data_IF_583451393467
#
_entry.id   IF_583451393467
#
_cell.length_a   1.000
_cell.length_b   1.000
_cell.length_c   1.000
_cell.angle_alpha   90.00
_cell.angle_beta   90.00
_cell.angle_gamma   90.00
#
_symmetry.space_group_name_H-M   'P 1'
#
loop_
_entity.id
_entity.type
_entity.pdbx_description
1 polymer ?
#
# COMPACT_ATOMS: atom_id res chain seq x y z
N UNK A 1 28.63 16.33 -31.49
CA UNK A 1 28.73 14.57 -32.03
C UNK A 1 29.75 14.01 -30.22
N UNK A 2 29.67 12.51 -30.14
CA UNK A 2 29.97 12.04 -29.14
C UNK A 2 31.63 12.09 -28.19
N UNK A 3 31.32 11.96 -26.97
CA UNK A 3 31.92 10.80 -26.57
C UNK A 3 32.73 10.67 -25.17
N UNK A 4 32.29 9.69 -24.32
CA UNK A 4 32.95 9.04 -23.02
C UNK A 4 33.10 10.25 -21.52
N UNK A 5 33.31 9.56 -20.64
CA UNK A 5 33.80 8.51 -20.09
C UNK A 5 33.62 8.29 -18.82
N UNK A 6 33.33 7.17 -17.29
CA UNK A 6 33.70 5.96 -17.50
C UNK A 6 32.79 5.50 -16.75
N UNK A 7 33.53 4.05 -16.66
CA UNK A 7 32.99 2.80 -15.68
C UNK A 7 34.14 2.53 -14.89
N UNK A 8 33.68 2.16 -13.82
CA UNK A 8 34.25 0.55 -12.82
C UNK A 8 33.25 0.69 -11.44
N UNK A 9 33.06 -0.26 -11.10
CA UNK A 9 33.90 -2.11 -11.04
C UNK A 9 33.34 -2.23 -9.57
N UNK A 10 32.88 -3.52 -9.60
CA UNK A 10 33.63 -4.75 -8.15
C UNK A 10 32.71 -4.82 -7.54
N UNK A 11 31.62 -5.98 -7.33
CA UNK A 11 31.90 -7.25 -7.62
C UNK A 11 32.71 -7.72 -6.24
N UNK A 12 32.10 -9.08 -5.63
CA UNK A 12 32.54 -9.83 -4.46
C UNK A 12 32.05 -9.34 -3.31
N UNK A 13 31.37 -10.31 -1.86
CA UNK A 13 31.26 -11.70 -2.21
C UNK A 13 31.51 -12.31 -0.85
N UNK A 14 30.83 -13.56 -0.89
CA UNK A 14 31.14 -14.57 0.28
C UNK A 14 30.36 -14.27 1.42
N UNK A 15 30.21 -15.37 2.87
CA UNK A 15 30.07 -16.87 2.72
C UNK A 15 28.68 -16.71 3.30
N UNK A 16 28.63 -18.19 3.25
CA UNK A 16 27.80 -19.03 4.07
C UNK A 16 26.47 -18.54 4.84
N UNK A 17 25.60 -20.00 4.16
CA UNK A 17 24.42 -20.27 5.01
C UNK A 17 24.69 -20.63 6.85
N UNK A 18 23.96 -20.90 7.51
CA UNK A 18 23.75 -21.96 8.66
C UNK A 18 22.49 -21.83 9.19
N UNK A 19 21.82 -22.85 9.80
CA UNK A 19 20.49 -23.37 9.88
C UNK A 19 20.20 -23.17 11.29
N UNK A 20 19.68 -22.37 12.21
CA UNK A 20 18.57 -22.95 13.10
C UNK A 20 16.91 -21.96 13.46
N UNK A 21 16.69 -22.90 13.32
CA UNK A 21 15.28 -22.46 13.72
C UNK A 21 14.67 -21.56 14.99
N UNK A 22 13.88 -20.59 14.59
CA UNK A 22 13.41 -19.91 15.74
C UNK A 22 11.71 -19.55 15.55
N UNK A 23 10.95 -20.36 15.70
CA UNK A 23 9.54 -20.00 16.20
C UNK A 23 9.64 -18.90 16.63
N UNK A 24 9.05 -17.40 15.36
CA UNK A 24 8.48 -16.40 16.93
C UNK A 24 7.61 -15.77 15.60
N UNK A 25 6.66 -15.25 15.59
CA UNK A 25 5.84 -14.26 15.06
C UNK A 25 6.64 -13.25 14.77
N UNK A 26 5.96 -12.87 13.29
CA UNK A 26 6.15 -11.60 12.48
C UNK A 26 5.31 -10.17 13.50
N UNK A 27 6.08 -9.87 13.95
CA UNK A 27 5.34 -8.12 14.71
C UNK A 27 5.83 -7.60 13.10
N UNK A 28 4.89 -6.92 12.69
CA UNK A 28 4.66 -6.04 11.62
C UNK A 28 5.54 -4.84 11.64
N UNK A 29 7.00 -4.73 11.52
CA UNK A 29 7.41 -3.56 10.93
C UNK A 29 7.00 -2.57 10.11
N UNK A 30 6.50 -1.71 10.47
CA UNK A 30 6.07 -0.48 9.76
C UNK A 30 7.02 0.50 9.64
N UNK A 31 8.18 0.04 8.29
CA UNK A 31 8.75 0.68 8.01
C UNK A 31 8.13 2.34 7.26
N UNK A 32 8.42 3.23 7.96
CA UNK A 32 7.72 4.74 7.44
C UNK A 32 8.72 5.61 7.24
N UNK A 33 9.68 5.46 5.83
CA UNK A 33 10.08 6.14 5.04
C UNK A 33 9.32 6.97 4.84
N UNK A 34 8.78 8.31 4.62
CA UNK A 34 9.74 9.20 4.84
C UNK A 34 8.66 10.65 5.54
N UNK A 35 9.05 11.11 6.91
CA UNK A 35 8.86 12.34 7.34
C UNK A 35 9.96 13.61 7.61
N UNK A 36 10.20 14.05 6.60
CA UNK A 36 11.49 15.33 6.14
C UNK A 36 11.13 16.15 7.10
N UNK A 37 11.90 16.39 8.40
CA UNK A 37 12.11 17.04 9.01
C UNK A 37 12.17 18.43 8.99
N UNK A 38 11.40 19.05 8.85
CA UNK A 38 11.37 20.71 8.81
C UNK A 38 11.46 21.31 10.21
N UNK A 39 12.40 20.44 11.15
CA UNK A 39 12.17 20.69 12.56
C UNK A 39 13.17 21.54 12.86
N UNK A 40 13.38 23.36 12.57
CA UNK A 40 14.79 24.16 13.23
C UNK A 40 14.60 24.18 14.77
N UNK A 41 14.75 23.06 15.01
CA UNK A 41 14.17 23.15 17.01
C UNK A 41 15.68 24.05 17.84
N UNK A 42 15.71 26.05 17.67
CA UNK A 42 16.25 26.74 18.41
C UNK A 42 16.08 25.68 19.57
N UNK A 43 17.26 24.85 20.41
CA UNK A 43 17.10 24.36 21.37
C UNK A 43 17.08 25.93 22.57
N UNK A 44 16.83 26.79 22.35
CA UNK A 44 16.24 28.05 23.50
C UNK A 44 15.27 27.55 24.85
N UNK A 45 15.65 27.67 25.88
CA UNK A 45 14.95 27.34 26.85
C UNK A 45 13.44 28.15 26.46
N UNK A 46 12.38 27.45 26.60
CA UNK A 46 11.31 28.37 26.44
C UNK A 46 10.66 29.33 27.21
N UNK A 47 10.97 30.81 27.03
CA UNK A 47 10.44 31.90 27.45
C UNK A 47 9.10 31.80 28.65
N UNK A 48 9.40 31.79 30.07
CA UNK A 48 8.27 32.26 30.56
C UNK A 48 6.64 33.06 29.80
N UNK A 49 5.84 32.96 29.82
CA UNK A 49 4.41 33.46 29.19
C UNK A 49 4.42 34.42 29.91
N UNK A 50 4.40 35.65 30.17
CA UNK A 50 4.42 37.03 30.82
C UNK A 50 3.56 37.76 30.03
N UNK A 51 2.56 38.72 30.96
CA UNK A 51 1.31 39.05 30.23
C UNK A 51 1.91 40.54 30.27
N UNK A 52 1.53 40.89 28.46
CA UNK A 52 1.85 42.10 28.16
C UNK A 52 0.80 43.39 29.46
N UNK A 53 2.08 44.28 29.88
CA UNK A 53 1.35 45.50 30.76
C UNK A 53 0.03 46.07 29.85
N UNK A 54 -1.07 46.43 30.99
CA UNK A 54 -2.09 46.81 30.38
C UNK A 54 -1.91 47.91 29.25
N UNK A 55 -0.97 49.09 29.76
CA UNK A 55 -1.35 50.41 29.08
C UNK A 55 0.10 50.27 27.74
N UNK A 56 0.73 48.74 27.54
CA UNK A 56 0.54 48.57 25.93
C UNK A 56 -0.26 48.03 25.27
N UNK A 57 -1.39 47.82 25.69
CA UNK A 57 -2.34 46.62 24.86
C UNK A 57 -2.68 47.57 23.95
N UNK A 58 -3.06 49.48 24.25
CA UNK A 58 -3.46 50.57 23.31
C UNK A 58 -2.50 50.57 22.56
N UNK A 59 -0.82 50.51 22.14
CA UNK A 59 0.18 50.59 21.17
C UNK A 59 -0.97 50.05 20.08
N UNK A 60 -0.71 50.95 18.83
CA UNK A 60 -0.78 50.45 17.30
C UNK A 60 0.05 48.95 17.40
N UNK A 61 1.07 48.82 17.23
CA UNK A 61 2.16 47.50 16.99
C UNK A 61 1.27 46.05 17.87
N UNK A 62 1.22 46.59 19.18
CA UNK A 62 0.47 45.48 19.96
C UNK A 62 -1.04 45.05 18.91
N UNK A 63 -1.64 45.93 18.61
CA UNK A 63 -2.77 46.10 18.44
C UNK A 63 -2.93 45.32 16.64
N UNK A 64 -1.82 45.61 15.94
CA UNK A 64 -1.67 44.83 14.62
C UNK A 64 -1.00 43.87 14.92
N UNK A 65 -0.30 43.26 15.68
CA UNK A 65 0.23 41.99 16.44
C UNK A 65 -0.75 40.86 16.92
N UNK A 66 -2.28 41.46 17.47
CA UNK A 66 -2.92 40.40 18.30
C UNK A 66 -3.67 40.47 16.93
N UNK A 67 -4.10 41.74 16.22
CA UNK A 67 -4.86 40.89 14.91
C UNK A 67 -4.28 39.96 13.76
N UNK A 68 -2.88 40.00 13.82
CA UNK A 68 -2.14 39.13 12.94
C UNK A 68 -2.27 37.71 13.69
N UNK A 69 -1.92 37.90 15.00
CA UNK A 69 -2.03 36.45 15.61
C UNK A 69 -3.85 36.04 15.71
N UNK A 70 -4.74 36.75 15.74
CA UNK A 70 -5.90 35.90 15.83
C UNK A 70 -6.11 35.62 14.54
N UNK A 71 -5.75 36.47 13.52
CA UNK A 71 -6.16 35.62 11.83
C UNK A 71 -5.26 34.06 11.77
N UNK A 72 -4.01 34.40 12.24
CA UNK A 72 -3.18 33.15 12.19
C UNK A 72 -4.01 31.98 12.99
N UNK A 73 -4.26 32.02 14.34
CA UNK A 73 -4.92 31.55 14.82
C UNK A 73 -6.35 30.99 14.07
N UNK A 74 -7.25 31.56 13.87
CA UNK A 74 -8.27 31.14 12.76
C UNK A 74 -8.02 30.51 11.61
N UNK A 75 -7.28 30.68 10.79
CA UNK A 75 -6.48 29.99 9.81
C UNK A 75 -5.93 28.80 10.44
N UNK A 76 -5.49 28.38 11.20
CA UNK A 76 -5.17 26.98 12.11
C UNK A 76 -6.25 26.47 12.41
N UNK A 77 -6.63 26.68 13.10
CA UNK A 77 -8.17 26.12 13.31
C UNK A 77 -9.00 25.87 12.33
N UNK A 78 -9.09 26.43 11.06
CA UNK A 78 -9.92 26.38 10.26
C UNK A 78 -9.04 24.91 9.13
N UNK A 79 -7.91 25.01 8.89
CA UNK A 79 -6.88 24.05 8.22
C UNK A 79 -6.85 22.97 9.23
N UNK A 80 -6.97 22.62 10.47
CA UNK A 80 -7.44 21.78 11.18
C UNK A 80 -8.87 20.72 11.55
N UNK A 81 -9.75 21.53 11.35
CA UNK A 81 -11.02 21.30 10.76
C UNK A 81 -10.98 20.66 9.22
N UNK A 82 -10.60 20.75 8.19
CA UNK A 82 -10.76 20.83 6.86
C UNK A 82 -9.79 19.59 7.04
N UNK A 83 -8.64 19.16 7.12
CA UNK A 83 -8.11 18.29 7.17
C UNK A 83 -8.71 16.76 7.79
N UNK A 84 -9.55 17.06 8.57
CA UNK A 84 -10.31 16.25 9.51
C UNK A 84 -11.29 15.73 8.74
N UNK A 85 -11.98 16.32 8.21
CA UNK A 85 -13.15 16.07 7.05
C UNK A 85 -12.59 15.68 5.60
N UNK A 86 -11.59 15.99 5.24
CA UNK A 86 -10.76 14.98 4.21
C UNK A 86 -10.49 13.85 4.26
N UNK A 87 -10.14 13.51 5.68
CA UNK A 87 -9.98 12.18 5.82
C UNK A 87 -11.13 11.22 5.77
N UNK A 88 -12.23 11.77 6.50
CA UNK A 88 -13.19 10.80 6.46
C UNK A 88 -13.61 10.84 5.25
N UNK A 89 -13.71 12.05 4.07
CA UNK A 89 -13.87 11.84 2.60
C UNK A 89 -13.17 10.82 2.05
N UNK A 90 -11.55 10.67 2.42
CA UNK A 90 -11.23 9.88 1.71
C UNK A 90 -11.25 8.29 2.36
N UNK A 91 -11.16 8.35 3.71
CA UNK A 91 -12.01 7.01 4.07
C UNK A 91 -12.89 6.15 3.77
N UNK A 92 -14.11 7.45 3.24
CA UNK A 92 -15.60 7.00 2.54
C UNK A 92 -15.15 6.69 1.21
N UNK A 93 -14.39 7.38 0.19
CA UNK A 93 -14.07 7.15 -0.78
C UNK A 93 -13.19 5.44 -1.17
N UNK A 94 -12.23 5.46 0.04
CA UNK A 94 -11.54 4.22 -0.35
C UNK A 94 -12.79 2.87 0.24
N UNK A 95 -13.65 3.05 1.38
CA UNK A 95 -14.79 2.20 1.59
C UNK A 95 -15.40 1.82 0.45
N UNK A 96 -15.81 2.93 -0.15
CA UNK A 96 -16.57 2.53 -1.95
C UNK A 96 -15.81 1.81 -2.61
N UNK A 97 -14.32 2.18 -2.98
CA UNK A 97 -13.61 1.86 -3.66
C UNK A 97 -13.24 -0.15 -3.36
N UNK A 98 -13.06 -0.40 -2.12
CA UNK A 98 -12.99 -1.86 -1.63
C UNK A 98 -14.09 -2.29 -2.18
N UNK A 99 -15.32 -1.93 -1.84
CA UNK A 99 -16.82 -2.84 -2.44
C UNK A 99 -16.76 -2.74 -3.62
N UNK A 100 -16.40 -2.30 -4.40
CA UNK A 100 -16.37 -2.73 -5.65
C UNK A 100 -15.30 -3.45 -6.63
N UNK A 101 -14.29 -4.06 -5.67
CA UNK A 101 -13.13 -4.99 -5.51
C UNK A 101 -13.45 -5.99 -5.11
N UNK A 102 -13.91 -6.15 -4.29
CA UNK A 102 -15.02 -7.24 -3.67
C UNK A 102 -16.39 -7.87 -4.09
N UNK A 103 -16.91 -7.10 -5.21
CA UNK A 103 -18.45 -7.31 -6.23
C UNK A 103 -17.58 -7.86 -7.20
N UNK A 104 -16.58 -7.53 -7.67
CA UNK A 104 -15.47 -7.49 -8.99
C UNK A 104 -14.87 -8.78 -8.65
N UNK A 105 -14.44 -9.61 -7.79
CA UNK A 105 -13.92 -10.64 -6.96
C UNK A 105 -14.74 -11.54 -6.91
N UNK A 106 -15.99 -11.08 -6.52
CA UNK A 106 -17.45 -12.28 -6.63
C UNK A 106 -17.67 -12.65 -8.35
N UNK A 107 -17.70 -11.82 -8.91
CA UNK A 107 -18.26 -11.68 -10.34
C UNK A 107 -17.54 -12.18 -11.30
N UNK A 108 -16.06 -12.21 -10.82
CA UNK A 108 -15.38 -13.19 -11.55
C UNK A 108 -14.93 -14.48 -11.48
N UNK A 109 -15.08 -14.84 -10.09
CA UNK A 109 -14.99 -16.09 -9.29
C UNK A 109 -16.59 -16.66 -9.37
N UNK A 110 -17.45 -16.25 -9.78
CA UNK A 110 -18.81 -16.79 -10.44
C UNK A 110 -18.56 -16.78 -11.68
N UNK A 111 -17.87 -16.04 -12.64
CA UNK A 111 -17.84 -16.72 -13.65
C UNK A 111 -16.47 -17.59 -14.33
N UNK A 112 -15.70 -18.02 -13.47
CA UNK A 112 -14.64 -18.67 -13.60
C UNK A 112 -14.98 -20.11 -13.15
N UNK A 113 -15.55 -20.24 -12.49
CA UNK A 113 -16.38 -21.69 -11.74
C UNK A 113 -16.89 -22.35 -12.78
N UNK A 114 -17.93 -22.37 -13.64
CA UNK A 114 -18.42 -22.97 -14.81
C UNK A 114 -16.83 -23.26 -15.67
N UNK A 115 -16.57 -22.46 -16.29
CA UNK A 115 -15.30 -22.94 -17.11
C UNK A 115 -13.93 -23.65 -16.52
N UNK A 116 -13.95 -23.66 -15.30
CA UNK A 116 -13.05 -25.06 -14.69
C UNK A 116 -13.76 -26.62 -14.66
N UNK A 117 -15.00 -26.14 -14.69
CA UNK A 117 -16.11 -27.03 -14.32
C UNK A 117 -15.79 -28.01 -16.13
N UNK A 118 -16.11 -27.14 -16.84
CA UNK A 118 -16.06 -27.96 -18.79
C UNK A 118 -14.78 -27.86 -18.96
N UNK A 119 -13.79 -27.24 -18.19
CA UNK A 119 -12.55 -28.08 -18.52
C UNK A 119 -12.26 -29.24 -17.82
N UNK A 120 -12.62 -29.76 -16.87
CA UNK A 120 -12.48 -30.73 -15.84
C UNK A 120 -13.59 -31.85 -16.53
N UNK A 121 -14.63 -31.85 -16.80
CA UNK A 121 -15.29 -32.69 -17.55
C UNK A 121 -14.92 -33.23 -18.81
N UNK A 122 -14.77 -31.98 -19.54
CA UNK A 122 -14.20 -32.02 -20.73
C UNK A 122 -13.02 -33.20 -20.72
N UNK A 123 -12.45 -32.69 -20.03
CA UNK A 123 -10.86 -33.83 -20.08
C UNK A 123 -10.89 -34.80 -19.59
N UNK A 124 -11.84 -34.80 -19.10
CA UNK A 124 -12.20 -36.54 -17.98
C UNK A 124 -13.24 -37.33 -19.39
N UNK A 125 -13.97 -36.88 -19.77
CA UNK A 125 -14.67 -37.19 -21.27
C UNK A 125 -13.46 -37.98 -22.07
N UNK A 126 -12.28 -37.21 -22.87
CA UNK A 126 -11.22 -37.52 -23.32
C UNK A 126 -10.63 -38.51 -23.10
N UNK A 127 -10.31 -38.02 -22.07
CA UNK A 127 -9.63 -39.19 -20.86
C UNK A 127 -10.60 -40.96 -21.54
N UNK A 128 -11.69 -41.02 -20.72
CA UNK A 128 -12.72 -42.20 -21.19
C UNK A 128 -12.33 -42.61 -22.43
N UNK A 129 -12.66 -41.68 -23.32
CA UNK A 129 -12.79 -41.98 -24.53
C UNK A 129 -11.26 -42.37 -25.32
N UNK A 130 -10.28 -42.03 -24.61
CA UNK A 130 -8.98 -42.60 -25.32
C UNK A 130 -8.99 -43.82 -24.66
N UNK A 131 -9.26 -44.62 -24.01
CA UNK A 131 -9.04 -45.73 -23.16
C UNK A 131 -10.20 -46.60 -23.93
N UNK A 132 -11.90 -46.02 -23.96
CA UNK A 132 -12.17 -47.24 -24.85
C UNK A 132 -12.07 -47.61 -26.33
N UNK A 133 -11.06 -46.38 -26.84
CA UNK A 133 -10.30 -46.64 -28.12
C UNK A 133 -9.59 -47.42 -28.06
N UNK A 134 -8.17 -47.26 -27.50
CA UNK A 134 -7.63 -48.42 -27.23
C UNK A 134 -7.94 -49.62 -26.95
N UNK A 135 -9.19 -50.02 -26.14
CA UNK A 135 -9.61 -51.63 -25.64
C UNK A 135 -10.30 -52.25 -26.96
N UNK A 136 -10.69 -50.92 -27.57
CA UNK A 136 -11.29 -51.52 -28.86
C UNK A 136 -10.29 -51.88 -30.02
N UNK A 137 -9.05 -51.36 -30.37
CA UNK A 137 -8.46 -51.89 -31.68
C UNK A 137 -7.47 -53.01 -31.29
N UNK A 138 -6.97 -52.77 -29.57
CA UNK A 138 -6.20 -54.01 -29.49
C UNK A 138 -7.67 -55.56 -29.27
N UNK A 139 -8.72 -55.19 -29.41
CA UNK A 139 -9.74 -56.57 -29.30
C UNK A 139 -9.71 -57.14 -30.81
N UNK A 140 -9.30 -56.17 -31.83
CA UNK A 140 -9.50 -56.68 -33.33
C UNK A 140 -8.66 -57.73 -34.17
N UNK A 141 -7.02 -57.47 -32.93
CA UNK A 141 -5.79 -57.71 -33.28
C UNK A 141 -5.76 -59.69 -32.64
N UNK A 142 -6.92 -59.95 -32.30
CA UNK A 142 -6.99 -61.48 -31.82
C UNK A 142 -7.52 -62.93 -32.21
N UNK A 143 -8.05 -62.17 -33.45
CA UNK A 143 -8.87 -63.33 -34.70
C UNK A 143 -8.26 -63.20 -35.58
N UNK A 144 -6.91 -62.83 -36.25
CA UNK A 144 -6.10 -63.29 -37.22
C UNK A 144 -4.76 -63.76 -36.81
N UNK A 145 -4.96 -65.07 -36.33
CA UNK A 145 -3.18 -65.96 -36.72
C UNK A 145 -3.68 -67.32 -36.68
#
# INVERSE_FOLDING_TARGET
MSSMQTLTGGVGGHILEDVTTIVGSPTSSCVSTEASECSSSSNRPRKKYECVPEYMKTAPDYIDQRVRNRNAVKRFREKSKTKAKQLEEEKVSLTALTKLYDNELIRINRSKQPLYIFIFVSTYYLQVMSVVHVSSSSSSTKYFS
#
